data_IF_481802586286
#
_entry.id   IF_481802586286
#
_cell.length_a   1.000
_cell.length_b   1.000
_cell.length_c   1.000
_cell.angle_alpha   90.00
_cell.angle_beta   90.00
_cell.angle_gamma   90.00
#
_symmetry.space_group_name_H-M   'P 1'
#
loop_
_entity.id
_entity.type
_entity.pdbx_description
1 polymer ?
#
# COMPACT_ATOMS: atom_id res chain seq x y z
N UNK A 1 -14.88 19.22 -34.91
CA UNK A 1 -15.04 20.84 -34.32
C UNK A 1 -16.65 20.85 -33.41
N UNK A 2 -16.12 21.68 -32.50
CA UNK A 2 -17.38 21.58 -31.29
C UNK A 2 -16.24 20.53 -30.08
N UNK A 3 -15.63 20.89 -29.57
CA UNK A 3 -15.39 21.49 -28.32
C UNK A 3 -15.89 21.52 -26.93
N UNK A 4 -15.02 20.85 -25.83
CA UNK A 4 -14.83 21.45 -24.50
C UNK A 4 -15.28 20.76 -23.53
N UNK A 5 -14.93 20.32 -22.30
CA UNK A 5 -14.04 20.44 -21.81
C UNK A 5 -13.79 19.45 -20.38
N UNK A 6 -12.86 20.06 -19.39
CA UNK A 6 -12.19 19.01 -18.50
C UNK A 6 -12.70 18.81 -17.19
N UNK A 7 -12.31 17.91 -16.27
CA UNK A 7 -12.41 17.88 -14.90
C UNK A 7 -10.55 17.20 -14.16
N UNK A 8 -10.17 18.36 -14.28
CA UNK A 8 -8.70 18.40 -13.48
C UNK A 8 -9.14 18.67 -12.23
N UNK A 9 -9.55 17.58 -10.97
CA UNK A 9 -9.10 18.27 -9.58
C UNK A 9 -8.16 17.97 -8.73
N UNK A 10 -6.96 18.97 -9.61
CA UNK A 10 -5.48 18.88 -8.36
C UNK A 10 -6.32 19.56 -7.45
N UNK A 11 -5.98 19.52 -6.18
CA UNK A 11 -5.97 19.93 -5.11
C UNK A 11 -4.40 20.08 -4.70
N UNK A 12 -4.18 21.50 -5.15
CA UNK A 12 -2.84 21.90 -5.00
C UNK A 12 -2.49 21.66 -3.05
N UNK A 13 -1.19 21.91 -3.16
CA UNK A 13 -0.56 21.34 -1.77
C UNK A 13 -1.29 22.50 -0.64
N UNK A 14 -1.93 22.09 0.78
CA UNK A 14 -2.22 22.79 1.61
C UNK A 14 -1.45 22.82 2.30
N UNK A 15 -0.70 23.66 2.71
CA UNK A 15 0.14 23.84 4.31
C UNK A 15 -0.57 23.83 5.03
N UNK A 16 -0.47 22.72 5.96
CA UNK A 16 -1.46 22.31 6.75
C UNK A 16 -1.02 23.10 8.54
N UNK A 17 -1.11 23.94 9.46
CA UNK A 17 -1.14 23.85 10.43
C UNK A 17 -1.83 22.99 11.59
N UNK A 18 -1.40 22.59 12.58
CA UNK A 18 -1.62 22.10 13.79
C UNK A 18 -2.70 20.48 13.22
N UNK A 19 -3.09 20.60 12.39
CA UNK A 19 -4.35 19.55 11.72
C UNK A 19 -4.05 19.06 10.91
N UNK A 20 -3.67 17.87 10.24
CA UNK A 20 -4.04 17.07 9.36
C UNK A 20 -5.02 17.46 8.17
N UNK A 21 -4.68 17.45 7.01
CA UNK A 21 -5.67 17.12 5.74
C UNK A 21 -6.30 16.01 5.93
N UNK A 22 -7.96 15.97 5.90
CA UNK A 22 -8.65 14.91 5.77
C UNK A 22 -8.61 14.60 4.94
N UNK A 23 -8.86 13.24 4.39
CA UNK A 23 -9.38 12.13 3.32
C UNK A 23 -10.17 11.20 3.44
N UNK A 24 -11.62 11.31 3.02
CA UNK A 24 -12.03 10.48 2.97
C UNK A 24 -12.44 9.76 1.69
N UNK A 25 -12.19 8.11 2.03
CA UNK A 25 -12.08 7.87 0.86
C UNK A 25 -13.24 6.54 0.25
N UNK A 26 -13.89 6.51 -0.50
CA UNK A 26 -14.80 5.74 -0.98
C UNK A 26 -14.06 4.06 -1.25
N UNK A 27 -15.37 3.04 -1.36
CA UNK A 27 -15.07 1.58 -1.59
C UNK A 27 -13.95 1.58 -2.65
N UNK A 28 -13.04 0.72 -2.45
CA UNK A 28 -12.34 0.02 -3.49
C UNK A 28 -11.46 1.12 -4.38
N UNK A 29 -10.80 2.54 -3.46
CA UNK A 29 -10.42 3.48 -3.70
C UNK A 29 -8.63 3.60 -3.10
N UNK A 30 -7.90 4.40 -3.71
CA UNK A 30 -6.98 4.52 -2.86
C UNK A 30 -6.35 6.01 -2.78
N UNK A 31 -5.67 6.37 -1.68
CA UNK A 31 -5.37 7.60 -1.95
C UNK A 31 -3.55 7.72 -1.95
N UNK A 32 -2.87 7.99 -2.95
CA UNK A 32 -1.82 8.44 -2.84
C UNK A 32 -0.66 9.54 -2.77
N UNK A 33 0.41 9.33 -2.12
CA UNK A 33 0.80 10.48 -1.46
C UNK A 33 2.48 10.00 -1.41
N UNK A 34 2.88 11.38 -2.37
CA UNK A 34 4.43 12.03 -2.38
C UNK A 34 5.07 12.44 -0.93
N UNK A 35 6.12 12.33 -0.45
CA UNK A 35 6.46 12.82 0.93
C UNK A 35 7.38 13.99 0.38
N UNK A 36 7.32 15.46 0.16
CA UNK A 36 8.52 16.01 -0.11
C UNK A 36 10.07 15.72 0.26
N UNK A 37 10.28 16.25 -0.35
CA UNK A 37 12.26 15.93 -0.03
C UNK A 37 12.82 16.69 0.99
N UNK A 38 13.18 16.01 2.12
CA UNK A 38 13.35 16.62 3.31
C UNK A 38 12.24 16.69 4.51
N UNK A 39 11.42 16.48 3.84
CA UNK A 39 10.15 16.52 5.40
C UNK A 39 9.74 15.16 5.73
N UNK A 40 8.57 15.30 6.53
CA UNK A 40 8.14 13.68 7.03
C UNK A 40 6.57 14.21 7.26
N UNK A 41 6.07 12.81 6.90
CA UNK A 41 4.52 13.04 6.96
C UNK A 41 4.13 11.81 7.55
N UNK A 42 2.78 12.20 8.58
CA UNK A 42 2.38 11.52 9.24
C UNK A 42 0.81 11.11 8.95
N UNK A 43 1.02 9.79 9.04
CA UNK A 43 -0.81 9.09 8.15
C UNK A 43 -1.57 8.65 9.70
N UNK A 44 -2.42 9.31 9.79
CA UNK A 44 -3.70 8.21 10.69
C UNK A 44 -4.91 7.59 9.97
N UNK A 45 -5.20 6.47 10.67
CA UNK A 45 -6.65 6.15 10.25
C UNK A 45 -7.74 6.62 11.38
N UNK A 46 -8.62 7.21 11.08
CA UNK A 46 -9.70 7.78 11.49
C UNK A 46 -10.81 7.00 12.23
N UNK A 47 -11.65 6.47 10.81
CA UNK A 47 -12.72 5.62 10.56
C UNK A 47 -12.01 4.63 9.80
N UNK A 48 -13.19 3.57 9.35
CA UNK A 48 -13.00 2.15 8.44
C UNK A 48 -11.79 1.23 8.95
N UNK A 49 -11.30 0.98 7.53
CA UNK A 49 -10.22 -0.04 7.07
C UNK A 49 -9.67 0.32 6.07
N UNK A 50 -8.09 0.54 6.33
CA UNK A 50 -7.32 1.12 5.39
C UNK A 50 -6.09 -0.18 5.27
N UNK A 51 -5.19 -0.44 4.45
CA UNK A 51 -4.22 -0.52 3.97
C UNK A 51 -3.16 -0.46 3.26
N UNK A 52 -1.54 -0.28 3.55
CA UNK A 52 -0.39 0.39 3.21
C UNK A 52 0.12 -1.05 2.52
N UNK A 53 0.24 -1.33 1.06
CA UNK A 53 1.06 -2.63 0.65
C UNK A 53 0.26 -3.75 1.14
N UNK A 54 -0.97 -3.89 1.15
CA UNK A 54 -1.66 -5.32 2.57
C UNK A 54 -1.27 -5.12 3.97
N UNK A 55 -0.89 -4.35 4.69
CA UNK A 55 -0.25 -3.85 6.18
C UNK A 55 -1.89 -3.29 6.46
N UNK A 56 -2.54 -3.77 7.32
CA UNK A 56 -3.89 -3.35 7.90
C UNK A 56 -2.89 -1.74 9.15
N UNK A 57 -3.54 -0.59 8.45
CA UNK A 57 -3.83 0.08 9.38
C UNK A 57 -4.61 0.22 10.73
N UNK A 58 -4.15 0.57 11.68
CA UNK A 58 -4.75 0.52 12.87
C UNK A 58 -5.31 2.09 13.02
N UNK A 59 -6.77 1.73 13.81
CA UNK A 59 -7.08 3.19 14.10
C UNK A 59 -6.46 4.09 15.25
N UNK A 60 -6.30 5.51 14.92
CA UNK A 60 -5.31 6.04 15.92
C UNK A 60 -3.94 6.26 15.78
N UNK A 61 -3.89 4.96 15.04
CA UNK A 61 -2.10 5.13 15.19
C UNK A 61 -1.52 5.86 13.87
N UNK A 62 -0.72 6.71 14.57
CA UNK A 62 -0.06 7.36 13.74
C UNK A 62 1.62 6.88 13.08
N UNK A 63 1.24 6.62 11.89
CA UNK A 63 2.61 6.34 10.80
C UNK A 63 3.17 7.50 10.05
N UNK A 64 4.55 7.61 10.29
CA UNK A 64 5.41 8.16 9.54
C UNK A 64 5.92 7.81 8.78
N UNK A 65 6.11 8.78 7.42
CA UNK A 65 6.87 8.61 6.39
C UNK A 65 8.03 9.01 6.29
N UNK A 66 9.02 9.13 5.82
CA UNK A 66 10.01 9.81 5.60
C UNK A 66 10.24 10.25 4.09
N UNK A 67 11.23 11.22 3.31
CA UNK A 67 11.58 12.07 2.45
C UNK A 67 11.35 10.85 0.96
N UNK A 68 10.57 11.64 0.04
CA UNK A 68 10.96 10.74 -1.11
C UNK A 68 10.10 9.56 -0.94
N UNK A 69 9.13 9.03 0.10
CA UNK A 69 8.64 7.79 -0.29
C UNK A 69 7.16 8.35 -0.46
N UNK A 70 7.25 7.44 -1.72
CA UNK A 70 5.87 6.84 -2.13
C UNK A 70 4.58 5.77 -1.66
N UNK A 71 3.79 6.45 -1.41
CA UNK A 71 2.38 5.59 -0.50
C UNK A 71 1.48 5.50 -1.14
N UNK A 72 0.94 4.95 -1.32
CA UNK A 72 -0.75 3.83 -1.33
C UNK A 72 -1.47 3.80 -0.54
N UNK A 73 -2.75 4.24 -0.19
CA UNK A 73 -3.31 4.10 1.05
C UNK A 73 -4.72 3.26 -0.06
N UNK A 74 -5.07 2.28 0.87
CA UNK A 74 -6.22 1.14 -0.16
C UNK A 74 -7.36 1.18 1.05
N UNK A 75 -8.39 0.83 0.39
CA UNK A 75 -9.59 0.59 1.41
C UNK A 75 -10.27 -0.47 0.52
N UNK A 76 -10.86 -1.38 0.63
CA UNK A 76 -12.07 -2.85 0.17
C UNK A 76 -13.31 -1.86 0.90
N UNK A 77 -13.18 -1.34 1.94
CA UNK A 77 -14.34 -0.96 2.13
C UNK A 77 -15.07 0.52 2.46
N UNK A 78 -14.61 1.58 2.51
CA UNK A 78 -14.00 2.92 2.18
C UNK A 78 -13.30 3.43 3.91
N UNK A 79 -13.21 4.90 4.03
CA UNK A 79 -12.14 5.04 5.25
C UNK A 79 -11.66 6.91 5.24
N UNK A 80 -12.28 7.31 6.21
CA UNK A 80 -11.56 8.54 6.81
C UNK A 80 -10.04 8.52 7.06
N UNK A 81 -8.97 9.11 6.50
CA UNK A 81 -7.66 9.43 6.84
C UNK A 81 -6.92 10.62 7.07
N UNK A 82 -5.96 11.03 8.29
CA UNK A 82 -5.22 12.53 8.12
C UNK A 82 -4.41 12.12 7.87
N UNK A 83 -3.59 13.29 7.03
CA UNK A 83 -2.46 13.20 6.68
C UNK A 83 -2.27 14.63 6.98
N UNK A 84 -1.28 14.47 7.72
CA UNK A 84 -0.39 16.28 8.20
C UNK A 84 1.53 16.07 8.06
N UNK A 85 2.22 16.87 7.40
CA UNK A 85 3.23 17.25 6.93
C UNK A 85 3.30 17.57 5.53
N UNK A 86 4.22 17.77 4.96
CA UNK A 86 4.28 18.11 3.61
C UNK A 86 4.36 16.88 2.77
N UNK A 87 3.37 16.97 1.32
CA UNK A 87 3.41 16.56 0.45
C UNK A 87 3.83 17.36 -1.12
N UNK A 88 4.10 16.22 -1.88
CA UNK A 88 4.48 16.59 -3.32
C UNK A 88 3.45 16.63 -4.36
N UNK A 89 3.06 15.71 -3.78
CA UNK A 89 1.76 15.16 -4.62
C UNK A 89 0.53 14.24 -3.06
N UNK A 90 -0.58 14.92 -3.48
CA UNK A 90 -1.65 14.06 -2.66
C UNK A 90 -2.97 13.53 -3.34
N UNK A 91 -3.22 12.83 -3.90
CA UNK A 91 -4.90 12.36 -4.76
C UNK A 91 -5.24 11.17 -4.48
N UNK A 92 -7.04 11.71 -4.84
CA UNK A 92 -7.59 10.14 -4.79
C UNK A 92 -7.62 9.21 -5.87
N UNK A 93 -7.51 8.19 -6.27
CA UNK A 93 -7.55 7.29 -7.11
C UNK A 93 -8.52 6.42 -6.94
N UNK A 94 -9.36 5.99 -8.10
CA UNK A 94 -10.32 4.49 -8.17
C UNK A 94 -9.49 3.82 -9.77
N UNK A 95 -8.82 4.63 -10.31
CA UNK A 95 -8.01 3.54 -11.12
C UNK A 95 -6.66 2.73 -10.53
N UNK A 96 -6.87 1.09 -10.03
CA UNK A 96 -5.54 0.77 -9.05
C UNK A 96 -5.77 -0.88 -9.58
N UNK A 97 -4.81 -1.49 -9.47
CA UNK A 97 -4.52 -3.21 -10.05
C UNK A 97 -4.97 -3.95 -8.41
N UNK A 98 -5.77 -3.82 -7.31
CA UNK A 98 -5.69 -4.05 -6.12
C UNK A 98 -6.56 -5.58 -6.33
N UNK A 99 -7.49 -5.39 -7.20
CA UNK A 99 -8.59 -6.63 -7.32
C UNK A 99 -7.55 -7.80 -8.21
N UNK A 100 -6.72 -7.75 -9.08
CA UNK A 100 -5.98 -7.77 -9.82
C UNK A 100 -5.18 -8.70 -8.86
N UNK A 101 -4.37 -8.42 -7.76
CA UNK A 101 -3.58 -8.14 -6.79
C UNK A 101 -4.09 -9.27 -5.66
N UNK A 102 -5.44 -9.09 -5.51
CA UNK A 102 -6.01 -10.07 -4.34
C UNK A 102 -6.44 -11.43 -5.34
N UNK A 103 -6.84 -11.49 -6.62
CA UNK A 103 -7.10 -12.66 -7.31
C UNK A 103 -5.73 -13.50 -7.45
N UNK A 104 -4.80 -12.93 -7.24
CA UNK A 104 -3.89 -13.47 -7.43
C UNK A 104 -3.33 -14.29 -6.27
N UNK A 105 -3.54 -13.55 -5.23
CA UNK A 105 -3.19 -14.43 -3.77
C UNK A 105 -4.18 -15.34 -3.68
N UNK A 106 -5.22 -15.23 -3.63
CA UNK A 106 -6.54 -16.04 -3.60
C UNK A 106 -5.51 -17.21 -4.68
N UNK A 107 -5.40 -17.12 -5.88
CA UNK A 107 -5.09 -18.57 -6.23
C UNK A 107 -3.75 -19.29 -6.09
N UNK A 108 -3.12 -18.27 -5.37
CA UNK A 108 -1.60 -18.94 -4.58
C UNK A 108 -2.06 -19.65 -3.39
N UNK A 109 -2.93 -19.29 -3.14
CA UNK A 109 -3.79 -19.41 -1.86
C UNK A 109 -4.34 -20.59 -2.17
N UNK A 110 -5.32 -21.02 -2.88
CA UNK A 110 -5.80 -22.35 -3.46
C UNK A 110 -4.71 -23.78 -3.34
N UNK A 111 -3.43 -22.85 -4.84
CA UNK A 111 -2.46 -24.09 -4.72
C UNK A 111 -1.99 -24.12 -3.34
N UNK A 112 -2.06 -23.64 -2.70
CA UNK A 112 -1.61 -24.02 -1.57
C UNK A 112 -1.86 -24.97 -0.29
N UNK A 113 -3.32 -24.97 -0.66
CA UNK A 113 -4.24 -25.61 -0.11
C UNK A 113 -4.34 -27.37 -0.65
N UNK A 114 -4.01 -27.31 -1.81
CA UNK A 114 -3.96 -28.12 -2.75
C UNK A 114 -2.62 -28.86 -2.43
N UNK A 115 -1.56 -28.47 -2.61
CA UNK A 115 -0.80 -29.19 -1.55
C UNK A 115 -0.47 -29.51 -0.58
N UNK A 116 -0.84 -28.97 0.15
CA UNK A 116 -0.93 -29.53 1.15
C UNK A 116 -1.91 -31.09 2.08
N UNK A 117 -2.83 -30.92 0.72
CA UNK A 117 -4.10 -32.01 0.85
C UNK A 117 -3.11 -33.06 0.21
N UNK A 118 -2.05 -32.70 -0.95
CA UNK A 118 -1.28 -33.91 -1.19
C UNK A 118 0.21 -34.19 -0.73
N UNK A 119 0.28 -33.38 0.28
CA UNK A 119 1.23 -33.70 1.06
C UNK A 119 2.79 -33.07 -0.03
N UNK A 120 2.47 -32.25 -0.78
CA UNK A 120 3.30 -31.72 -1.64
C UNK A 120 4.11 -29.88 -0.82
N UNK A 121 5.07 -29.44 -1.70
CA UNK A 121 4.80 -28.20 -1.95
C UNK A 121 4.83 -27.13 -2.30
N UNK A 122 4.51 -26.14 -1.11
CA UNK A 122 3.54 -25.15 -1.81
C UNK A 122 4.07 -24.35 -3.11
N UNK A 123 3.09 -23.46 -3.88
CA UNK A 123 3.63 -22.83 -4.32
C UNK A 123 4.66 -21.52 -4.83
N UNK A 124 6.25 -21.72 -5.95
CA UNK A 124 7.39 -20.84 -5.71
C UNK A 124 6.42 -19.98 -6.63
N UNK A 125 6.84 -18.74 -6.35
CA UNK A 125 6.59 -17.40 -7.54
C UNK A 125 7.52 -17.06 -7.58
N UNK A 126 8.08 -16.38 -8.76
CA UNK A 126 9.32 -15.31 -9.31
C UNK A 126 8.45 -13.68 -10.04
N UNK A 127 8.93 -13.03 -9.67
CA UNK A 127 7.89 -11.84 -9.88
C UNK A 127 9.15 -11.52 -10.95
N UNK A 128 8.56 -11.13 -11.95
CA UNK A 128 9.66 -10.36 -13.38
C UNK A 128 9.18 -9.45 -13.98
N UNK A 129 10.04 -8.51 -14.53
CA UNK A 129 9.58 -7.22 -15.37
C UNK A 129 10.42 -6.28 -15.35
N UNK A 130 10.64 -4.66 -15.94
CA UNK A 130 11.27 -3.84 -16.13
C UNK A 130 11.71 -3.22 -14.54
N UNK A 131 12.82 -2.34 -14.28
CA UNK A 131 12.79 -1.40 -13.42
C UNK A 131 11.81 -0.54 -13.35
N UNK A 132 11.45 -0.55 -12.07
CA UNK A 132 10.35 0.38 -11.50
C UNK A 132 8.82 0.01 -11.86
N UNK A 133 8.93 -0.52 -12.01
CA UNK A 133 7.45 -1.06 -12.16
C UNK A 133 6.78 -1.88 -11.17
N UNK A 134 6.87 -1.50 -9.82
CA UNK A 134 6.40 -2.11 -8.43
C UNK A 134 6.36 -3.55 -7.80
N UNK A 135 7.66 -4.09 -8.81
CA UNK A 135 7.57 -5.83 -8.16
C UNK A 135 8.22 -6.09 -6.65
N UNK A 136 8.57 -4.85 -5.95
CA UNK A 136 8.37 -5.20 -4.88
C UNK A 136 7.41 -4.62 -4.08
N UNK A 137 6.70 -3.71 -4.75
CA UNK A 137 5.35 -3.30 -3.82
C UNK A 137 4.52 -4.66 -4.08
N UNK A 138 4.51 -5.21 -4.73
CA UNK A 138 3.77 -6.76 -5.26
C UNK A 138 3.90 -7.73 -4.58
N UNK A 139 5.47 -7.74 -4.55
CA UNK A 139 6.07 -9.01 -2.97
C UNK A 139 5.56 -8.72 -1.92
N UNK A 140 5.79 -7.50 -1.53
CA UNK A 140 5.42 -6.99 -0.10
C UNK A 140 3.73 -7.30 0.32
N UNK A 141 2.86 -6.62 -0.96
CA UNK A 141 1.27 -6.96 -0.60
C UNK A 141 1.14 -8.48 -0.60
N UNK A 142 1.51 -9.41 -1.64
CA UNK A 142 1.38 -10.68 -1.81
C UNK A 142 1.59 -11.38 -0.20
N UNK A 143 2.95 -11.19 0.25
CA UNK A 143 3.68 -11.78 1.27
C UNK A 143 2.57 -10.69 2.81
N UNK A 144 1.90 -9.54 2.86
CA UNK A 144 1.63 -9.68 3.42
C UNK A 144 -0.42 -10.06 3.69
N UNK A 145 -0.82 -10.19 3.06
CA UNK A 145 -2.23 -11.04 2.72
C UNK A 145 -1.87 -13.01 2.95
N UNK A 146 -0.64 -13.25 2.76
CA UNK A 146 -0.38 -14.82 3.25
C UNK A 146 -0.42 -14.87 4.76
N UNK A 147 0.69 -13.86 5.22
CA UNK A 147 0.69 -13.49 6.70
C UNK A 147 -0.76 -13.39 7.58
N UNK A 148 -1.43 -12.48 7.02
CA UNK A 148 -3.23 -12.50 7.44
C UNK A 148 -3.75 -13.49 7.49
N UNK A 149 -3.52 -14.70 6.25
CA UNK A 149 -4.07 -15.43 6.41
C UNK A 149 -3.51 -16.73 7.57
N UNK A 150 -2.32 -16.34 7.96
CA UNK A 150 -1.69 -17.05 9.16
C UNK A 150 -0.71 -18.33 8.28
N UNK A 151 -0.22 -17.94 7.00
CA UNK A 151 0.74 -18.49 6.15
C UNK A 151 2.08 -18.33 6.62
N UNK A 152 3.26 -18.79 6.26
CA UNK A 152 4.74 -18.03 6.68
C UNK A 152 5.73 -18.58 5.03
N UNK A 153 4.92 -17.39 4.19
CA UNK A 153 5.74 -17.79 3.04
C UNK A 153 7.05 -16.79 2.93
N UNK A 154 8.34 -17.48 1.96
CA UNK A 154 9.57 -16.96 2.09
C UNK A 154 9.68 -16.06 0.96
N UNK A 155 10.31 -15.05 1.54
CA UNK A 155 10.69 -13.89 0.40
C UNK A 155 12.22 -14.12 0.19
N UNK A 156 12.59 -14.56 -1.11
CA UNK A 156 13.83 -14.36 -2.07
C UNK A 156 13.99 -13.40 -2.21
N UNK A 157 15.29 -11.96 -2.34
CA UNK A 157 15.47 -11.08 -3.41
C UNK A 157 16.64 -11.50 -3.80
N UNK A 158 16.31 -10.97 -5.41
CA UNK A 158 17.29 -11.15 -6.30
C UNK A 158 18.17 -10.19 -6.70
N UNK A 159 17.42 -8.65 -6.53
CA UNK A 159 17.88 -7.55 -6.99
C UNK A 159 18.52 -7.10 -5.95
N UNK A 160 20.00 -6.86 -6.86
CA UNK A 160 21.53 -6.27 -6.16
C UNK A 160 21.52 -4.91 -6.09
N UNK A 161 20.59 -4.54 -6.79
CA UNK A 161 20.56 -2.69 -7.25
C UNK A 161 19.26 -2.09 -5.89
N UNK A 162 18.73 -2.77 -5.70
CA UNK A 162 17.68 -2.45 -4.40
C UNK A 162 18.03 -3.16 -3.22
N UNK A 163 18.26 -2.58 -2.34
CA UNK A 163 18.42 -3.09 -0.87
C UNK A 163 16.58 -3.31 -0.31
N UNK A 164 15.73 -4.26 -0.31
CA UNK A 164 14.93 -4.31 -0.01
C UNK A 164 14.59 -4.79 1.45
N UNK A 165 15.87 -5.89 1.86
CA UNK A 165 15.23 -6.26 3.17
C UNK A 165 15.22 -5.51 4.30
N UNK A 166 14.15 -4.42 3.89
CA UNK A 166 13.95 -4.06 5.72
C UNK A 166 13.59 -4.86 6.57
N UNK A 167 13.89 -5.62 7.63
CA UNK A 167 13.29 -6.50 8.55
C UNK A 167 11.84 -5.67 8.92
N UNK A 168 10.88 -6.54 8.85
CA UNK A 168 9.22 -5.90 9.66
C UNK A 168 9.31 -5.65 11.01
N UNK A 169 9.98 -5.40 11.53
CA UNK A 169 10.23 -5.03 13.05
C UNK A 169 9.76 -4.00 13.10
N UNK A 170 9.58 -2.95 12.42
CA UNK A 170 9.02 -1.71 12.78
C UNK A 170 7.88 -1.11 12.97
N UNK A 171 6.88 -2.22 13.39
CA UNK A 171 5.68 -2.04 13.77
C UNK A 171 5.43 -2.47 15.22
N UNK A 172 5.92 -2.72 16.08
CA UNK A 172 5.40 -3.57 17.23
C UNK A 172 6.95 -2.92 18.04
N UNK A 173 7.46 -1.80 18.05
CA UNK A 173 8.48 -1.55 19.11
C UNK A 173 7.17 -0.33 19.61
N UNK A 174 6.23 -0.44 20.90
CA UNK A 174 6.08 0.56 21.75
C UNK A 174 4.85 -0.07 22.80
N UNK A 175 5.46 -1.47 23.42
CA UNK A 175 4.83 -1.59 24.83
C UNK A 175 5.68 -1.07 26.06
#
# INVERSE_FOLDING_TARGET
>A
MVTEGPENTGEEGVGAGAGGARFDLEKETELRFEVEAGEKVHLELLTGLAEVFGSELNRNKKYTFGPGSKIAVFTWQGCSVSLSGKTEVAYKSKDTPMLLYLNTHTALEQMRRQAERDNERGPRVMVVGPTDVGKSMLCRLLLNYAVRLGRRPTLVELDVGQSGVRSTKQLHQHQ
#
